data_IF_998696764078
#
_entry.id   IF_998696764078
#
_cell.length_a   1.000
_cell.length_b   1.000
_cell.length_c   1.000
_cell.angle_alpha   90.00
_cell.angle_beta   90.00
_cell.angle_gamma   90.00
#
_symmetry.space_group_name_H-M   'P 1'
#
loop_
_entity.id
_entity.type
_entity.pdbx_description
1 polymer ?
#
# COMPACT_ATOMS: atom_id res chain seq x y z
N UNK A 1 83.86 -32.11 -7.48
CA UNK A 1 83.95 -32.46 -6.11
C UNK A 1 83.00 -31.58 -5.64
N UNK A 2 81.90 -32.24 -4.79
CA UNK A 2 80.72 -31.23 -4.16
C UNK A 2 79.35 -31.87 -5.27
N UNK A 3 78.92 -32.76 -4.53
CA UNK A 3 77.67 -32.58 -3.76
C UNK A 3 75.91 -32.05 -4.11
N UNK A 4 75.43 -33.18 -5.11
CA UNK A 4 74.06 -32.66 -5.09
C UNK A 4 73.70 -33.46 -3.75
N UNK A 5 72.46 -32.98 -2.66
CA UNK A 5 71.13 -33.23 -3.73
C UNK A 5 70.00 -32.06 -2.92
N UNK A 6 68.48 -32.37 -3.45
CA UNK A 6 67.27 -32.41 -2.37
C UNK A 6 66.40 -31.53 -2.61
N UNK A 7 64.83 -32.05 -2.70
CA UNK A 7 64.04 -31.16 -2.46
C UNK A 7 63.34 -30.05 -3.59
N UNK A 8 61.96 -29.99 -3.49
CA UNK A 8 60.98 -30.84 -3.37
C UNK A 8 60.11 -30.17 -4.49
N UNK A 9 59.01 -31.33 -5.02
CA UNK A 9 58.49 -31.39 -6.11
C UNK A 9 56.81 -30.20 -5.24
N UNK A 10 56.59 -29.52 -6.02
CA UNK A 10 55.02 -28.87 -5.54
C UNK A 10 54.08 -28.35 -6.68
N UNK A 11 53.43 -29.80 -6.88
CA UNK A 11 52.39 -29.63 -8.36
C UNK A 11 51.23 -28.41 -7.56
N UNK A 12 50.64 -27.14 -8.10
CA UNK A 12 49.51 -26.35 -7.92
C UNK A 12 48.43 -26.65 -8.34
N UNK A 13 47.80 -27.47 -8.42
CA UNK A 13 46.88 -28.04 -9.47
C UNK A 13 45.80 -26.50 -9.71
N UNK A 14 45.42 -26.39 -11.20
CA UNK A 14 44.49 -24.51 -10.94
C UNK A 14 42.89 -25.63 -10.61
N UNK A 15 42.52 -25.15 -9.57
CA UNK A 15 41.24 -25.67 -9.05
C UNK A 15 40.49 -24.17 -9.76
N UNK A 16 39.64 -25.00 -11.21
CA UNK A 16 39.35 -24.22 -11.62
C UNK A 16 37.32 -24.18 -10.74
N UNK A 17 37.32 -23.16 -9.81
CA UNK A 17 36.15 -23.08 -9.07
C UNK A 17 35.13 -22.48 -10.11
N UNK A 18 34.46 -23.57 -10.64
CA UNK A 18 32.69 -23.32 -10.89
C UNK A 18 32.23 -21.95 -10.00
N UNK A 19 32.93 -20.68 -9.93
CA UNK A 19 31.79 -19.71 -9.72
C UNK A 19 29.99 -20.32 -10.11
N UNK A 20 29.09 -21.19 -9.60
CA UNK A 20 28.13 -20.89 -9.76
C UNK A 20 27.42 -19.59 -9.16
N UNK A 21 27.61 -18.98 -9.98
CA UNK A 21 26.49 -17.96 -10.04
C UNK A 21 24.99 -18.43 -9.76
N UNK A 22 24.04 -18.63 -8.45
CA UNK A 22 23.13 -18.51 -8.56
C UNK A 22 22.60 -17.15 -8.92
N UNK A 23 22.24 -16.89 -9.82
CA UNK A 23 21.19 -16.21 -10.50
C UNK A 23 20.00 -15.91 -10.02
N UNK A 24 19.70 -15.47 -8.32
CA UNK A 24 18.64 -15.52 -8.34
C UNK A 24 17.59 -14.89 -9.23
N UNK A 25 16.81 -16.12 -10.29
CA UNK A 25 15.73 -15.68 -11.05
C UNK A 25 14.95 -14.76 -10.12
N UNK A 26 14.50 -13.84 -10.60
CA UNK A 26 13.77 -12.86 -9.70
C UNK A 26 12.32 -14.18 -10.07
N UNK A 27 11.55 -15.09 -9.42
CA UNK A 27 10.44 -15.18 -9.69
C UNK A 27 9.29 -14.38 -10.13
N UNK A 28 9.43 -14.78 -11.26
CA UNK A 28 8.13 -14.17 -12.43
C UNK A 28 7.25 -13.97 -11.96
N UNK A 29 6.39 -12.46 -11.61
CA UNK A 29 5.11 -12.47 -10.60
C UNK A 29 3.91 -13.15 -11.56
N UNK A 30 2.86 -13.86 -10.50
CA UNK A 30 1.92 -14.30 -10.59
C UNK A 30 0.64 -13.78 -10.93
N UNK A 31 0.65 -12.10 -10.67
CA UNK A 31 0.00 -11.14 -10.63
C UNK A 31 0.62 -9.88 -10.80
N UNK A 32 0.12 -9.53 -12.12
CA UNK A 32 1.05 -7.97 -12.30
C UNK A 32 -0.76 -7.15 -12.55
N UNK A 33 -0.47 -6.14 -11.23
CA UNK A 33 -1.26 -4.85 -11.07
C UNK A 33 -0.91 -4.05 -11.71
N UNK A 34 -1.70 -3.60 -12.77
CA UNK A 34 -1.12 -2.02 -13.38
C UNK A 34 -2.01 -0.99 -12.94
N UNK A 35 -1.39 0.17 -12.45
CA UNK A 35 -2.09 1.20 -11.98
C UNK A 35 -2.23 2.47 -13.33
N UNK A 36 -3.31 2.98 -13.43
CA UNK A 36 -4.29 3.78 -14.28
C UNK A 36 -3.71 5.23 -14.18
N UNK A 37 -3.59 5.83 -15.26
CA UNK A 37 -2.63 7.27 -15.14
C UNK A 37 -3.07 8.32 -13.48
N UNK A 38 -3.91 8.16 -13.53
CA UNK A 38 -5.13 8.68 -12.33
C UNK A 38 -4.11 8.32 -11.33
N UNK A 39 -4.28 7.31 -10.58
CA UNK A 39 -3.81 6.27 -9.70
C UNK A 39 -2.05 6.42 -9.74
N UNK A 40 -1.33 6.52 -10.95
CA UNK A 40 0.23 7.22 -11.05
C UNK A 40 0.48 8.52 -10.70
N UNK A 41 -0.62 9.42 -11.56
CA UNK A 41 -0.51 10.89 -10.96
C UNK A 41 -0.66 11.20 -9.44
N UNK A 42 -1.88 10.90 -9.04
CA UNK A 42 -2.40 11.45 -7.92
C UNK A 42 -2.26 10.54 -6.93
N UNK A 43 -2.12 9.20 -6.76
CA UNK A 43 -1.79 8.30 -5.96
C UNK A 43 -3.08 7.39 -5.62
N UNK A 44 -2.89 6.44 -4.95
CA UNK A 44 -4.21 5.88 -4.71
C UNK A 44 -4.15 4.49 -3.57
N UNK A 45 -5.03 4.27 -3.01
CA UNK A 45 -5.11 2.64 -2.50
C UNK A 45 -6.03 1.66 -3.22
N UNK A 46 -4.64 0.39 -2.99
CA UNK A 46 -5.21 -1.01 -3.43
C UNK A 46 -4.78 -2.05 -2.34
N UNK A 47 -6.08 -2.69 -2.00
CA UNK A 47 -5.89 -3.42 -0.85
C UNK A 47 -5.88 -4.77 -2.16
N UNK A 48 -5.22 -5.89 -1.59
CA UNK A 48 -4.42 -6.87 -2.23
C UNK A 48 -4.93 -8.39 -1.54
N UNK A 49 -6.34 -9.19 -1.53
CA UNK A 49 -6.53 -10.59 -1.40
C UNK A 49 -6.13 -11.80 -2.02
N UNK A 50 -5.14 -12.25 -1.21
CA UNK A 50 -4.69 -13.77 -1.98
C UNK A 50 -5.64 -14.90 -1.48
N UNK A 51 -6.60 -15.52 -2.28
CA UNK A 51 -7.28 -16.44 -1.88
C UNK A 51 -7.09 -17.60 -1.95
N UNK A 52 -6.47 -18.59 -0.86
CA UNK A 52 -5.98 -20.06 -0.88
C UNK A 52 -7.02 -21.19 -1.75
N UNK A 53 -6.65 -21.37 -2.75
CA UNK A 53 -7.47 -22.56 -3.46
C UNK A 53 -7.09 -23.79 -3.48
N UNK A 54 -8.35 -24.87 -2.90
CA UNK A 54 -8.01 -26.05 -3.22
C UNK A 54 -7.74 -26.77 -4.57
N UNK A 55 -6.59 -28.16 -4.76
CA UNK A 55 -5.59 -28.39 -6.01
C UNK A 55 -7.11 -28.63 -6.91
N UNK A 56 -8.01 -29.69 -6.32
CA UNK A 56 -9.30 -29.84 -7.42
C UNK A 56 -10.07 -28.92 -8.12
N UNK A 57 -10.46 -27.67 -6.86
CA UNK A 57 -10.75 -26.38 -8.15
C UNK A 57 -9.70 -25.97 -8.84
N UNK A 58 -8.25 -25.42 -8.41
CA UNK A 58 -7.22 -24.93 -8.88
C UNK A 58 -6.98 -25.65 -10.05
N UNK A 59 -7.45 -26.58 -10.49
CA UNK A 59 -7.11 -27.29 -11.76
C UNK A 59 -8.08 -26.51 -13.01
N UNK A 60 -9.34 -26.73 -12.35
CA UNK A 60 -10.39 -25.47 -13.81
C UNK A 60 -10.01 -24.54 -13.52
N UNK A 61 -8.69 -23.65 -12.62
CA UNK A 61 -8.44 -22.36 -12.54
C UNK A 61 -7.12 -22.35 -13.58
N UNK A 62 -5.79 -23.24 -13.26
CA UNK A 62 -4.79 -23.00 -13.94
C UNK A 62 -4.81 -23.71 -15.51
N UNK A 63 -6.24 -23.99 -16.03
CA UNK A 63 -6.25 -24.08 -17.57
C UNK A 63 -5.74 -22.22 -17.80
N UNK A 64 -6.12 -21.34 -17.85
CA UNK A 64 -5.59 -20.08 -17.77
C UNK A 64 -4.97 -19.57 -17.76
N UNK A 65 -3.90 -19.20 -18.71
CA UNK A 65 -2.61 -18.48 -18.61
C UNK A 65 -1.95 -18.36 -17.30
N UNK A 66 -0.73 -18.04 -17.74
CA UNK A 66 0.45 -18.11 -16.39
C UNK A 66 0.42 -17.05 -15.49
N UNK A 67 0.54 -15.79 -15.73
CA UNK A 67 0.63 -14.35 -15.35
C UNK A 67 -0.61 -13.41 -15.75
N UNK A 68 -1.33 -13.07 -14.45
CA UNK A 68 -2.45 -12.45 -14.42
C UNK A 68 -2.30 -10.67 -14.75
N UNK A 69 -2.61 -10.45 -16.06
CA UNK A 69 -2.33 -8.35 -15.68
C UNK A 69 -3.87 -8.38 -15.26
N UNK A 70 -4.03 -7.09 -14.50
CA UNK A 70 -4.85 -6.55 -14.23
C UNK A 70 -4.75 -5.06 -13.93
N UNK A 71 -5.96 -4.45 -14.64
CA UNK A 71 -5.59 -2.69 -14.25
C UNK A 71 -6.37 -2.49 -13.21
N UNK A 72 -5.87 -1.39 -12.51
CA UNK A 72 -6.99 -0.21 -11.57
C UNK A 72 -6.41 1.36 -11.97
N UNK A 73 -7.61 1.41 -12.73
CA UNK A 73 -7.91 2.97 -13.00
C UNK A 73 -8.67 3.97 -11.77
N UNK A 74 -9.16 2.96 -10.74
CA UNK A 74 -9.66 3.95 -9.41
C UNK A 74 -8.44 4.34 -8.29
N UNK A 75 -9.09 5.12 -7.99
CA UNK A 75 -7.97 5.63 -6.74
C UNK A 75 -7.94 5.19 -5.92
N UNK A 76 -8.89 3.93 -5.49
CA UNK A 76 -9.17 2.83 -4.66
C UNK A 76 -9.48 1.39 -5.62
N UNK A 77 -9.06 0.39 -5.02
CA UNK A 77 -9.19 -0.71 -5.59
C UNK A 77 -8.79 -2.21 -4.63
N UNK A 78 -9.43 -2.83 -4.73
CA UNK A 78 -9.52 -4.32 -4.04
C UNK A 78 -9.39 -5.40 -5.47
N UNK A 79 -8.03 -5.73 -5.15
CA UNK A 79 -7.48 -7.07 -5.96
C UNK A 79 -7.53 -8.27 -5.35
N UNK A 80 -8.64 -9.16 -6.07
CA UNK A 80 -8.62 -10.66 -5.20
C UNK A 80 -7.77 -11.44 -6.52
N UNK A 81 -7.23 -11.99 -5.51
CA UNK A 81 -6.53 -13.48 -6.74
C UNK A 81 -6.27 -14.75 -6.09
N UNK A 82 -6.58 -15.79 -7.00
CA UNK A 82 -6.47 -17.38 -6.31
C UNK A 82 -5.26 -17.60 -6.68
N UNK A 83 -4.45 -18.88 -5.33
CA UNK A 83 -3.40 -19.44 -5.68
C UNK A 83 -3.75 -20.43 -5.55
N UNK A 84 -2.44 -21.47 -5.42
CA UNK A 84 -2.57 -23.25 -4.92
C UNK A 84 -2.55 -23.04 -3.81
N UNK A 85 -3.56 -23.58 -2.78
CA UNK A 85 -3.26 -23.05 -1.44
C UNK A 85 -1.89 -24.36 -1.18
N UNK A 86 -1.05 -23.72 0.13
CA UNK A 86 0.29 -24.48 0.02
C UNK A 86 1.52 -24.01 -0.56
N UNK A 87 0.95 -23.23 -1.66
CA UNK A 87 2.06 -22.62 -2.26
C UNK A 87 2.68 -21.28 -1.82
N UNK A 88 3.61 -20.69 -2.78
CA UNK A 88 4.02 -19.35 -2.55
C UNK A 88 3.21 -18.72 -3.52
N UNK A 89 2.89 -17.28 -3.23
CA UNK A 89 3.06 -16.41 -4.50
C UNK A 89 3.70 -14.98 -4.50
N UNK A 90 3.65 -14.40 -6.03
CA UNK A 90 4.07 -13.19 -5.92
C UNK A 90 3.16 -11.86 -6.83
N UNK A 91 3.26 -10.64 -6.69
CA UNK A 91 2.74 -9.88 -7.16
C UNK A 91 3.27 -8.66 -7.11
N UNK A 92 3.09 -7.89 -8.54
CA UNK A 92 3.62 -6.71 -8.45
C UNK A 92 2.66 -5.09 -8.91
N UNK A 93 3.22 -4.58 -8.32
CA UNK A 93 2.54 -2.99 -8.83
C UNK A 93 3.01 -2.34 -9.75
N UNK A 94 2.57 -1.92 -10.62
CA UNK A 94 3.42 -1.00 -11.69
C UNK A 94 2.45 0.16 -12.52
N UNK A 95 3.10 0.98 -13.02
CA UNK A 95 1.77 1.86 -13.73
C UNK A 95 1.62 1.43 -14.72
N UNK A 96 0.85 1.30 -15.52
CA UNK A 96 0.48 1.14 -16.91
C UNK A 96 1.30 1.80 -18.27
N UNK A 97 1.72 0.84 -19.15
CA UNK A 97 2.99 1.36 -20.42
C UNK A 97 2.73 2.49 -20.98
N UNK A 98 3.72 3.19 -21.38
CA UNK A 98 3.00 4.44 -22.22
C UNK A 98 2.94 5.79 -20.88
N UNK A 99 3.04 5.75 -19.81
CA UNK A 99 3.01 6.71 -18.84
C UNK A 99 4.71 7.27 -18.52
N UNK A 100 4.90 8.76 -18.99
CA UNK A 100 5.71 9.55 -18.35
C UNK A 100 6.49 9.49 -16.69
N UNK A 101 7.99 8.81 -16.86
CA UNK A 101 8.75 8.28 -15.63
C UNK A 101 8.25 7.29 -14.69
N UNK A 102 7.94 6.49 -15.54
CA UNK A 102 7.08 4.79 -15.04
C UNK A 102 8.24 4.24 -14.01
N UNK A 103 9.68 4.38 -14.65
CA UNK A 103 10.85 3.99 -13.58
C UNK A 103 10.61 4.58 -12.37
N UNK A 104 10.40 5.97 -11.94
CA UNK A 104 10.14 6.36 -10.74
C UNK A 104 8.81 5.90 -9.91
N UNK A 105 8.03 5.32 -10.52
CA UNK A 105 7.09 4.68 -9.60
C UNK A 105 7.53 3.81 -8.39
N UNK A 106 6.79 4.10 -7.63
CA UNK A 106 7.01 3.28 -6.08
C UNK A 106 5.79 3.14 -5.59
N UNK A 107 5.97 2.02 -4.67
CA UNK A 107 4.93 1.75 -3.37
C UNK A 107 4.74 1.44 -2.28
N UNK A 108 4.15 1.66 -1.59
CA UNK A 108 4.50 2.11 0.02
C UNK A 108 3.61 0.78 0.11
N UNK A 109 3.37 -0.27 1.13
CA UNK A 109 2.90 -1.22 2.13
C UNK A 109 2.69 -0.12 3.35
N UNK A 110 1.20 -0.15 3.63
CA UNK A 110 0.27 0.93 4.55
C UNK A 110 -0.13 -0.06 5.41
N UNK A 111 -0.48 -1.30 5.66
CA UNK A 111 -1.00 -2.58 6.85
C UNK A 111 -0.60 -3.51 6.03
N UNK A 112 -0.66 -4.56 6.97
CA UNK A 112 -0.34 -5.78 6.86
C UNK A 112 -2.00 -6.49 6.91
N UNK A 113 -2.35 -7.14 6.46
CA UNK A 113 -3.96 -7.89 7.61
C UNK A 113 -3.58 -9.37 7.41
N UNK A 114 -4.32 -9.10 8.72
CA UNK A 114 -3.80 -10.48 9.45
C UNK A 114 -4.67 -11.92 9.02
N UNK A 115 -3.85 -13.18 9.97
CA UNK A 115 -5.15 -14.26 9.51
C UNK A 115 -5.73 -14.58 11.30
N UNK A 116 -6.90 -15.26 11.53
CA UNK A 116 -6.83 -16.20 12.54
C UNK A 116 -6.09 -17.38 12.44
N UNK A 117 -6.49 -18.09 13.67
CA UNK A 117 -5.86 -19.75 14.24
C UNK A 117 -5.95 -20.60 13.14
N UNK A 118 -6.80 -20.29 12.18
CA UNK A 118 -7.28 -21.16 10.80
C UNK A 118 -6.22 -20.73 9.31
N UNK A 119 -5.38 -19.98 9.71
CA UNK A 119 -4.66 -19.19 8.73
C UNK A 119 -6.15 -18.04 7.75
N UNK A 120 -6.99 -17.90 8.16
CA UNK A 120 -8.54 -17.32 7.48
C UNK A 120 -8.14 -15.99 7.64
N UNK A 121 -7.66 -14.88 6.18
CA UNK A 121 -7.96 -13.61 6.78
C UNK A 121 -9.22 -13.30 6.84
N UNK A 122 -10.20 -11.88 6.20
CA UNK A 122 -11.30 -11.35 5.45
C UNK A 122 -11.70 -12.21 4.99
N UNK A 123 -13.32 -12.76 5.59
CA UNK A 123 -14.44 -13.12 3.99
C UNK A 123 -14.58 -12.32 3.11
N UNK A 124 -14.59 -12.31 2.01
CA UNK A 124 -14.90 -11.84 0.97
C UNK A 124 -16.53 -11.08 0.90
N UNK A 125 -16.92 -9.80 0.97
CA UNK A 125 -18.05 -9.58 0.64
C UNK A 125 -18.38 -9.08 -1.04
N UNK A 126 -17.69 -9.06 -1.95
CA UNK A 126 -17.41 -8.42 -3.16
C UNK A 126 -16.64 -9.55 -3.77
N UNK A 127 -16.80 -9.80 -5.33
CA UNK A 127 -15.48 -10.71 -6.23
C UNK A 127 -15.92 -12.06 -5.83
N UNK A 128 -14.72 -12.60 -5.38
CA UNK A 128 -14.95 -13.96 -5.02
C UNK A 128 -16.02 -14.33 -3.95
N UNK A 129 -17.39 -13.90 -3.44
CA UNK A 129 -17.67 -13.62 -2.12
C UNK A 129 -17.95 -14.77 -1.56
N UNK A 130 -18.08 -15.07 -0.15
CA UNK A 130 -17.47 -15.95 1.20
C UNK A 130 -17.11 -16.32 0.94
N UNK A 131 -15.63 -16.76 0.12
CA UNK A 131 -13.78 -17.01 0.38
C UNK A 131 -13.67 -16.21 1.27
N UNK A 132 -12.32 -17.01 1.89
CA UNK A 132 -11.55 -16.55 2.67
C UNK A 132 -10.15 -16.10 2.44
N UNK A 133 -9.56 -14.69 2.41
CA UNK A 133 -7.95 -14.61 1.94
C UNK A 133 -7.24 -15.25 2.88
N UNK A 134 -6.10 -15.61 2.31
CA UNK A 134 -4.92 -15.98 3.79
C UNK A 134 -3.85 -14.36 3.92
N UNK A 135 -5.52 -13.45 4.74
CA UNK A 135 -4.57 -12.44 4.97
C UNK A 135 -4.33 -11.29 3.89
N UNK A 136 -3.91 -10.14 3.64
CA UNK A 136 -3.67 -9.57 2.54
C UNK A 136 -2.63 -8.18 3.07
N UNK A 137 -2.90 -7.45 2.14
CA UNK A 137 -2.07 -5.87 1.94
C UNK A 137 -2.80 -4.82 1.07
N UNK A 138 -2.28 -3.99 2.28
CA UNK A 138 -2.91 -2.36 2.10
C UNK A 138 -1.80 -1.77 1.43
N UNK A 139 -1.29 -1.71 0.38
CA UNK A 139 -0.67 -0.64 -0.53
C UNK A 139 -1.14 0.62 -1.42
N UNK A 140 -0.32 1.56 -0.77
CA UNK A 140 -0.38 2.77 -1.51
C UNK A 140 0.20 2.89 -2.69
N UNK A 141 -0.47 3.13 -3.70
CA UNK A 141 0.24 3.96 -4.62
C UNK A 141 0.78 5.33 -4.39
N UNK A 142 2.44 5.34 -4.79
CA UNK A 142 2.97 6.92 -4.11
C UNK A 142 2.92 7.16 -5.64
N UNK A 143 1.84 9.21 -5.37
CA UNK A 143 2.00 10.08 -6.26
C UNK A 143 3.41 10.53 -6.78
N UNK A 144 3.18 10.84 -8.04
CA UNK A 144 4.46 11.24 -8.23
C UNK A 144 4.71 12.66 -8.16
N UNK A 145 4.36 13.32 -7.67
CA UNK A 145 4.71 14.46 -6.94
C UNK A 145 5.83 14.24 -5.56
N UNK A 146 4.91 13.03 -4.89
CA UNK A 146 5.93 12.97 -3.49
C UNK A 146 7.15 12.39 -4.00
N UNK A 147 7.81 12.09 -5.15
CA UNK A 147 8.94 11.24 -5.69
C UNK A 147 9.74 12.18 -6.44
N UNK A 148 8.60 12.67 -7.15
CA UNK A 148 9.81 13.89 -8.07
C UNK A 148 9.97 15.25 -7.63
N UNK A 149 10.02 15.61 -6.16
CA UNK A 149 10.72 16.08 -4.84
C UNK A 149 11.85 15.19 -4.24
N UNK A 150 13.37 15.42 -4.19
CA UNK A 150 14.46 14.98 -3.19
C UNK A 150 14.32 15.90 -2.31
N UNK A 151 13.80 17.06 -2.03
CA UNK A 151 13.71 17.92 -0.60
C UNK A 151 12.75 17.81 0.27
N UNK A 152 12.90 17.19 1.24
CA UNK A 152 11.73 17.04 2.33
C UNK A 152 10.51 18.27 2.85
N UNK A 153 11.26 19.61 2.43
CA UNK A 153 10.29 20.69 2.16
C UNK A 153 9.47 20.91 0.79
N UNK A 154 10.30 20.28 -0.05
CA UNK A 154 9.26 19.89 -1.38
C UNK A 154 7.76 18.88 -1.10
N UNK A 155 8.20 18.02 -0.34
CA UNK A 155 7.38 16.64 0.30
C UNK A 155 6.54 17.45 1.25
N UNK A 156 6.77 18.39 2.03
CA UNK A 156 6.15 19.22 3.00
C UNK A 156 5.41 19.72 2.30
N UNK A 157 5.70 20.59 1.48
CA UNK A 157 4.95 22.02 0.72
C UNK A 157 3.92 21.43 -0.17
N UNK A 158 4.17 20.29 -0.58
CA UNK A 158 3.32 19.14 -1.55
C UNK A 158 1.99 18.93 -0.85
N UNK A 159 2.31 18.57 0.73
CA UNK A 159 1.24 17.67 1.49
C UNK A 159 0.62 19.12 1.96
N UNK A 160 1.36 20.64 2.64
CA UNK A 160 0.95 21.76 2.76
C UNK A 160 0.61 22.96 2.78
N UNK A 161 1.02 23.24 1.60
CA UNK A 161 1.52 25.05 0.93
C UNK A 161 0.84 25.32 0.01
N UNK A 162 0.74 24.20 -1.23
CA UNK A 162 0.38 24.44 -2.17
C UNK A 162 -1.53 25.14 -1.96
N UNK A 163 -2.31 25.74 -2.55
CA UNK A 163 -3.22 26.25 -2.37
C UNK A 163 -4.18 25.06 -3.39
N UNK A 164 -4.74 24.26 -2.83
CA UNK A 164 -5.15 22.95 -3.89
C UNK A 164 -6.21 23.98 -4.77
N UNK A 165 -6.52 23.67 -5.52
CA UNK A 165 -7.45 24.26 -6.31
C UNK A 165 -8.63 23.50 -6.26
N UNK A 166 -9.87 24.10 -6.34
CA UNK A 166 -10.98 23.11 -5.80
C UNK A 166 -11.61 22.20 -6.54
N UNK A 167 -11.01 21.89 -7.70
CA UNK A 167 -10.80 20.99 -8.24
C UNK A 167 -9.60 19.65 -8.00
N UNK A 168 -8.92 19.97 -7.23
CA UNK A 168 -8.06 19.42 -6.90
C UNK A 168 -8.47 17.97 -6.45
N UNK A 169 -8.08 16.78 -6.80
CA UNK A 169 -8.93 15.39 -6.00
C UNK A 169 -8.05 15.84 -4.42
N UNK A 170 -8.54 15.10 -3.64
CA UNK A 170 -8.08 14.87 -2.05
C UNK A 170 -6.81 14.10 -2.46
N UNK A 171 -5.71 14.17 -1.80
CA UNK A 171 -4.05 13.92 -1.32
C UNK A 171 -4.18 12.55 -1.53
N UNK A 172 -3.48 11.49 -1.80
CA UNK A 172 -2.99 10.28 -1.21
C UNK A 172 -1.47 10.32 -1.29
N UNK A 173 -1.34 11.22 -0.44
CA UNK A 173 -0.04 10.96 0.63
C UNK A 173 -0.41 10.15 1.67
N UNK A 174 0.31 9.80 2.59
CA UNK A 174 0.42 8.17 3.78
C UNK A 174 -0.82 8.73 4.17
N UNK A 175 -1.26 9.83 4.56
CA UNK A 175 -2.66 10.25 5.67
C UNK A 175 -3.85 10.13 4.98
N UNK A 176 -3.43 10.78 3.59
CA UNK A 176 -4.48 10.95 2.66
C UNK A 176 -4.77 9.89 2.38
N UNK A 177 -3.97 8.15 1.84
CA UNK A 177 -4.51 7.54 1.62
C UNK A 177 -5.16 6.30 2.89
N UNK A 178 -4.48 7.01 4.04
CA UNK A 178 -5.17 6.14 5.28
C UNK A 178 -6.44 6.59 5.07
N UNK A 179 -6.91 7.76 4.90
CA UNK A 179 -8.62 8.66 4.98
C UNK A 179 -9.38 7.88 3.83
N UNK A 180 -9.00 7.86 2.95
CA UNK A 180 -9.67 7.27 2.03
C UNK A 180 -9.83 5.47 2.47
N UNK A 181 -9.27 5.06 2.87
CA UNK A 181 -9.22 3.58 3.35
C UNK A 181 -11.06 3.88 4.37
N UNK A 182 -10.40 4.53 5.59
CA UNK A 182 -11.49 4.69 6.38
C UNK A 182 -12.55 4.96 6.12
N UNK A 183 -13.07 6.04 5.16
CA UNK A 183 -14.19 6.35 4.31
C UNK A 183 -14.42 5.23 3.73
N UNK A 184 -14.11 4.44 2.91
CA UNK A 184 -14.52 3.53 2.02
C UNK A 184 -14.52 2.09 3.21
N UNK A 185 -14.25 1.96 4.16
CA UNK A 185 -14.01 0.85 5.26
C UNK A 185 -15.37 1.00 6.26
N UNK A 186 -15.47 2.37 6.23
CA UNK A 186 -16.94 2.95 7.10
C UNK A 186 -17.84 2.70 6.75
N UNK A 187 -18.09 3.38 4.98
CA UNK A 187 -19.28 3.11 3.95
C UNK A 187 -19.15 2.55 3.51
N UNK A 188 -18.75 1.07 3.63
CA UNK A 188 -18.71 -0.03 2.62
C UNK A 188 -20.22 -0.55 2.36
N UNK A 189 -21.31 -0.20 3.58
CA UNK A 189 -22.52 -0.31 2.72
C UNK A 189 -22.89 0.43 1.94
N UNK A 190 -22.46 1.93 1.77
CA UNK A 190 -22.72 2.76 1.14
C UNK A 190 -22.46 2.91 -0.18
N UNK A 191 -21.13 1.98 -0.43
CA UNK A 191 -20.05 2.34 -1.44
C UNK A 191 -20.27 0.91 -1.96
N UNK A 192 -20.94 0.19 -2.15
CA UNK A 192 -20.51 -1.19 -2.84
C UNK A 192 -19.31 -1.39 -3.82
N UNK A 193 -18.96 -2.73 -3.63
CA UNK A 193 -17.52 -2.54 -5.06
C UNK A 193 -18.19 -3.31 -5.79
N UNK A 194 -18.25 -2.65 -7.07
CA UNK A 194 -18.42 -3.35 -8.35
C UNK A 194 -17.10 -4.52 -8.97
N UNK A 195 -17.21 -5.59 -9.36
CA UNK A 195 -15.90 -6.52 -9.29
C UNK A 195 -16.01 -6.76 -11.01
N UNK A 196 -14.88 -6.75 -11.48
CA UNK A 196 -14.78 -7.29 -13.04
C UNK A 196 -13.49 -8.07 -13.03
N UNK A 197 -13.68 -9.24 -13.94
CA UNK A 197 -12.43 -10.34 -13.63
C UNK A 197 -13.04 -11.76 -14.07
N UNK A 198 -11.65 -12.68 -14.05
CA UNK A 198 -12.21 -13.96 -14.06
C UNK A 198 -12.31 -15.31 -12.46
N UNK A 199 -12.40 -16.26 -12.70
CA UNK A 199 -11.81 -17.44 -12.24
C UNK A 199 -10.74 -17.58 -11.30
N UNK A 200 -9.88 -16.66 -11.48
CA UNK A 200 -8.48 -16.33 -11.26
C UNK A 200 -8.30 -15.38 -10.50
N UNK A 201 -8.73 -14.12 -11.06
CA UNK A 201 -8.27 -12.19 -10.16
C UNK A 201 -9.87 -12.08 -10.57
N UNK A 202 -9.78 -10.51 -9.85
CA UNK A 202 -11.24 -10.07 -9.29
C UNK A 202 -10.70 -8.74 -9.31
N UNK A 203 -11.00 -8.04 -9.89
CA UNK A 203 -10.89 -6.17 -9.52
C UNK A 203 -12.08 -5.43 -8.86
N UNK A 204 -12.25 -5.35 -8.07
CA UNK A 204 -13.28 -4.57 -6.82
C UNK A 204 -13.12 -3.44 -6.85
N UNK A 205 -14.08 -2.18 -7.42
CA UNK A 205 -13.86 -0.80 -7.71
C UNK A 205 -14.95 -0.41 -6.78
N UNK A 206 -15.12 1.43 -6.55
CA UNK A 206 -15.68 2.05 -6.31
C UNK A 206 -16.37 2.15 -7.67
N UNK A 207 -18.00 2.07 -7.71
CA UNK A 207 -18.48 2.40 -9.24
C UNK A 207 -18.06 3.90 -9.54
N UNK A 208 -17.39 4.43 -10.40
CA UNK A 208 -16.98 5.70 -10.91
C UNK A 208 -17.81 6.80 -10.53
N UNK A 209 -18.99 6.50 -11.01
CA UNK A 209 -19.84 7.91 -10.39
C UNK A 209 -20.12 8.16 -8.86
N UNK A 210 -19.87 7.29 -8.19
CA UNK A 210 -20.22 7.68 -6.71
C UNK A 210 -18.40 8.27 -6.21
N UNK A 211 -17.69 8.39 -7.26
CA UNK A 211 -16.53 9.29 -7.20
C UNK A 211 -17.05 10.95 -6.01
N UNK A 212 -17.47 11.56 -7.04
CA UNK A 212 -18.57 13.00 -6.36
C UNK A 212 -18.81 13.07 -4.90
N UNK A 213 -19.01 11.31 -4.52
CA UNK A 213 -19.86 11.24 -3.15
C UNK A 213 -18.58 11.11 -2.53
N UNK A 214 -17.46 10.01 -2.80
CA UNK A 214 -16.38 9.52 -1.83
C UNK A 214 -15.34 11.10 -1.81
N UNK A 215 -14.98 11.51 -2.62
CA UNK A 215 -14.34 12.88 -2.43
C UNK A 215 -14.39 13.87 -1.27
N UNK A 216 -15.65 14.57 -1.18
CA UNK A 216 -16.30 15.22 -0.40
C UNK A 216 -15.83 14.51 1.41
N UNK A 217 -15.73 13.17 1.18
CA UNK A 217 -16.11 12.61 2.09
C UNK A 217 -14.52 12.82 3.02
N UNK A 218 -13.78 11.97 2.09
CA UNK A 218 -12.52 11.74 2.06
C UNK A 218 -11.48 13.80 2.43
N UNK A 219 -12.20 14.82 1.47
CA UNK A 219 -11.65 15.66 1.92
C UNK A 219 -11.92 16.06 3.66
N UNK A 220 -13.25 15.35 4.06
CA UNK A 220 -14.01 16.17 5.28
C UNK A 220 -12.99 14.92 6.38
N UNK A 221 -12.66 13.86 6.06
CA UNK A 221 -11.73 13.01 6.57
C UNK A 221 -10.80 13.28 7.29
N UNK A 222 -9.90 14.08 5.82
CA UNK A 222 -8.41 14.77 5.99
C UNK A 222 -8.66 15.86 7.30
N UNK A 223 -9.93 16.75 7.09
CA UNK A 223 -9.83 17.79 7.60
C UNK A 223 -9.90 18.13 8.85
N UNK A 224 -10.62 16.51 9.45
CA UNK A 224 -10.78 15.87 10.49
C UNK A 224 -9.88 15.37 11.35
N UNK A 225 -9.30 14.56 11.03
CA UNK A 225 -7.44 14.22 11.56
C UNK A 225 -6.58 15.02 11.14
N UNK A 226 -6.64 16.22 10.85
CA UNK A 226 -5.85 17.38 11.05
C UNK A 226 -6.52 18.02 12.04
N UNK A 227 -7.91 18.37 12.34
CA UNK A 227 -8.45 18.94 13.65
C UNK A 227 -7.30 18.41 15.06
N UNK A 228 -8.05 16.81 14.73
CA UNK A 228 -7.84 16.02 16.03
C UNK A 228 -6.77 16.05 16.19
N UNK A 229 -5.32 15.83 15.38
CA UNK A 229 -4.17 16.01 15.67
C UNK A 229 -3.65 17.72 16.27
N UNK A 230 -4.27 18.89 15.79
CA UNK A 230 -3.69 19.68 16.15
C UNK A 230 -4.63 20.59 17.70
N UNK A 231 -5.71 19.36 18.19
CA UNK A 231 -6.32 19.62 19.55
C UNK A 231 -5.32 18.64 20.43
N UNK A 232 -4.92 17.25 19.70
CA UNK A 232 -3.74 16.64 20.90
C UNK A 232 -2.57 17.22 20.83
N UNK A 233 -1.78 18.19 20.28
CA UNK A 233 -0.55 19.24 20.24
C UNK A 233 -0.94 20.18 21.09
N UNK A 234 -2.13 20.82 21.12
CA UNK A 234 -2.43 22.15 22.08
C UNK A 234 -2.73 21.53 23.56
N UNK A 235 -3.18 20.21 23.74
CA UNK A 235 -3.43 19.69 24.83
C UNK A 235 -2.32 19.30 25.34
N UNK A 236 -2.00 18.46 24.85
CA UNK A 236 -0.09 18.29 25.29
C UNK A 236 0.80 19.45 25.66
N UNK A 237 0.49 20.38 24.94
CA UNK A 237 1.73 21.56 25.30
C UNK A 237 0.84 22.45 26.65
N UNK A 238 -0.41 22.12 26.97
CA UNK A 238 -0.93 22.40 27.93
C UNK A 238 -0.09 21.86 29.42
N UNK A 239 0.04 20.55 29.09
CA UNK A 239 0.58 19.72 30.21
C UNK A 239 1.91 19.37 30.02
N UNK A 240 2.59 19.76 29.36
CA UNK A 240 3.97 19.81 29.25
C UNK A 240 4.34 20.92 29.88
N UNK A 241 3.45 21.95 29.80
CA UNK A 241 3.71 23.72 30.35
C UNK A 241 3.83 23.55 32.34
N UNK A 242 3.03 22.38 32.47
CA UNK A 242 2.71 22.79 33.89
C UNK A 242 3.69 21.70 34.74
N UNK A 243 4.86 22.22 35.48
CA UNK A 243 5.70 21.80 36.06
C UNK A 243 5.66 20.95 37.83
N UNK A 244 4.10 21.48 38.08
CA UNK A 244 3.61 21.18 39.70
C UNK A 244 2.44 20.00 39.56
N UNK A 245 2.55 18.81 39.68
CA UNK A 245 1.30 18.07 38.85
C UNK A 245 0.67 18.06 40.07
N UNK A 246 -0.35 18.25 39.17
CA UNK A 246 -1.83 18.99 39.48
C UNK A 246 -2.74 19.69 38.93
N UNK A 247 -3.81 19.59 38.14
CA UNK A 247 -4.67 20.16 37.43
C UNK A 247 -5.26 19.29 36.10
N UNK A 248 -6.12 20.40 35.36
CA UNK A 248 -6.53 19.95 33.95
C UNK A 248 -6.25 20.52 33.28
N UNK A 249 -6.40 20.40 31.79
CA UNK A 249 -6.54 21.49 30.64
C UNK A 249 -7.56 21.49 30.23
N UNK A 250 -8.38 22.28 30.24
CA UNK A 250 -10.08 22.83 29.73
C UNK A 250 -9.50 23.48 28.28
N UNK A 251 -10.39 22.87 27.38
CA UNK A 251 -10.45 23.35 26.35
C UNK A 251 -10.85 25.20 26.68
N UNK A 252 -10.11 25.86 25.35
CA UNK A 252 -10.90 27.37 25.64
C UNK A 252 -12.33 27.90 24.34
N UNK A 253 -13.03 28.10 24.81
CA UNK A 253 -14.22 27.58 23.58
C UNK A 253 -14.23 28.54 22.26
N UNK A 254 -13.71 29.95 23.09
CA UNK A 254 -14.30 30.56 21.72
C UNK A 254 -12.65 31.04 21.49
N UNK A 255 -11.84 30.31 21.15
CA UNK A 255 -10.62 30.13 20.05
C UNK A 255 -11.16 29.86 18.60
N UNK A 256 -10.18 30.81 17.74
CA UNK A 256 -10.39 30.10 16.18
C UNK A 256 -9.53 28.56 15.95
N UNK A 257 -8.24 28.76 16.78
CA UNK A 257 -7.52 27.04 16.76
C UNK A 257 -7.74 26.55 18.08
N UNK A 258 -7.39 25.26 18.02
CA UNK A 258 -7.23 24.32 19.09
C UNK A 258 -6.43 25.02 20.51
N UNK A 259 -6.98 25.07 21.13
CA UNK A 259 -6.08 26.17 22.24
C UNK A 259 -6.55 25.66 24.05
N UNK A 260 -6.09 25.12 24.97
CA UNK A 260 -6.42 25.00 26.02
C UNK A 260 -5.30 25.67 27.32
N UNK A 261 -6.47 25.66 28.42
CA UNK A 261 -5.22 26.41 29.44
C UNK A 261 -5.34 25.57 30.38
N UNK A 262 -4.51 25.56 31.30
CA UNK A 262 -4.24 24.90 32.83
C UNK A 262 -5.29 25.52 33.57
N UNK A 263 -5.95 24.51 34.89
CA UNK A 263 -6.65 25.00 35.77
C UNK A 263 -6.32 24.02 36.77
N UNK A 264 -5.20 25.07 37.91
CA UNK A 264 -4.49 24.04 39.03
C UNK A 264 -6.04 23.20 39.78
#
# INVERSE_FOLDING_TARGET
MRILPKGLALATAAIAGLLLTSTAHAAEPDLIIEVGPDVFKHGGVITVYPIPTDPKAWEKIAASNPATIVRLNERYGVVQFRFLRGSDYAYRVQPIDGVEKRESYVSQTLSIIGTDEQDRGPQMEAGFTNEYSNGGRIIRSVPIEEVAGTDESTRSNARWGVTQAITDPPPADERGARALLGVVDRGVYEFPLACDGDLRTQVCTIAPERRAEIEPLWWRALAEDRLERLNFYALRRCYDSTWTGGGSCDAVPDSDEPDYKHRP
#
